data_IF_613183499861
#
_entry.id   IF_613183499861
#
_cell.length_a   1.000
_cell.length_b   1.000
_cell.length_c   1.000
_cell.angle_alpha   90.00
_cell.angle_beta   90.00
_cell.angle_gamma   90.00
#
_symmetry.space_group_name_H-M   'P 1'
#
loop_
_entity.id
_entity.type
_entity.pdbx_description
1 polymer ?
#
# COMPACT_ATOMS: atom_id res chain seq x y z
N UNK A 1 -15.19 -17.30 -6.09
CA UNK A 1 -13.86 -17.01 -5.26
C UNK A 1 -12.76 -16.60 -5.96
N UNK A 2 -12.49 -17.59 -7.18
CA UNK A 2 -11.37 -17.12 -8.07
C UNK A 2 -11.34 -15.83 -9.48
N UNK A 3 -12.77 -15.85 -9.56
CA UNK A 3 -12.88 -14.61 -10.16
C UNK A 3 -12.76 -12.95 -9.38
N UNK A 4 -13.28 -13.44 -7.99
CA UNK A 4 -13.25 -12.28 -6.94
C UNK A 4 -12.19 -11.89 -6.62
N UNK A 5 -11.08 -12.79 -6.31
CA UNK A 5 -9.26 -12.78 -6.33
C UNK A 5 -8.72 -11.99 -7.66
N UNK A 6 -9.08 -12.56 -9.02
CA UNK A 6 -8.56 -12.27 -10.05
C UNK A 6 -9.03 -10.33 -10.34
N UNK A 7 -10.32 -9.94 -10.23
CA UNK A 7 -10.56 -8.95 -10.12
C UNK A 7 -10.11 -7.86 -9.27
N UNK A 8 -9.89 -8.21 -7.85
CA UNK A 8 -9.56 -7.14 -7.05
C UNK A 8 -8.35 -7.72 -7.20
N UNK A 9 -7.34 -8.26 -7.66
CA UNK A 9 -5.94 -8.23 -7.89
C UNK A 9 -6.10 -7.23 -9.32
N UNK A 10 -7.06 -7.18 -10.28
CA UNK A 10 -7.02 -6.65 -11.60
C UNK A 10 -6.89 -4.86 -10.81
N UNK A 11 -8.07 -4.73 -9.82
CA UNK A 11 -8.09 -3.44 -9.86
C UNK A 11 -6.87 -2.80 -8.41
N UNK A 12 -6.41 -3.50 -7.51
CA UNK A 12 -5.19 -3.19 -7.11
C UNK A 12 -3.79 -3.13 -7.58
N UNK A 13 -3.71 -4.17 -8.86
CA UNK A 13 -2.61 -3.75 -9.61
C UNK A 13 -2.53 -2.74 -10.22
N UNK A 14 -3.72 -1.78 -11.15
CA UNK A 14 -3.91 -0.70 -12.09
C UNK A 14 -3.91 0.38 -11.06
N UNK A 15 -4.06 0.67 -9.85
CA UNK A 15 -4.43 1.40 -8.87
C UNK A 15 -2.89 1.75 -8.41
N UNK A 16 -2.02 0.41 -8.59
CA UNK A 16 -0.80 0.41 -7.37
C UNK A 16 0.03 1.36 -8.93
N UNK A 17 -0.16 0.84 -10.29
CA UNK A 17 0.58 1.92 -11.26
C UNK A 17 0.37 3.21 -11.45
N UNK A 18 -0.90 3.71 -11.28
CA UNK A 18 -1.68 5.02 -11.10
C UNK A 18 -0.55 5.92 -9.91
N UNK A 19 -1.14 5.19 -8.65
CA UNK A 19 -0.30 5.56 -7.72
C UNK A 19 1.29 5.94 -7.70
N UNK A 20 1.91 4.71 -7.86
CA UNK A 20 3.65 5.11 -8.64
C UNK A 20 3.78 6.52 -9.04
N UNK A 21 3.55 6.36 -10.69
CA UNK A 21 3.22 7.58 -11.24
C UNK A 21 2.57 8.93 -10.32
N UNK A 22 1.87 9.18 -9.64
CA UNK A 22 1.37 10.02 -8.58
C UNK A 22 2.59 10.42 -7.71
N UNK A 23 2.88 9.50 -6.70
CA UNK A 23 3.93 9.81 -6.08
C UNK A 23 5.29 10.32 -7.12
N UNK A 24 5.56 9.45 -8.17
CA UNK A 24 6.69 9.74 -9.00
C UNK A 24 6.60 11.24 -9.29
N UNK A 25 5.82 12.11 -9.67
CA UNK A 25 5.52 13.33 -9.41
C UNK A 25 6.42 14.50 -8.81
N UNK A 26 6.70 13.54 -7.26
CA UNK A 26 8.36 14.00 -6.75
C UNK A 26 9.36 14.61 -7.84
N UNK A 27 9.66 13.29 -8.16
CA UNK A 27 10.69 13.73 -9.33
C UNK A 27 10.72 14.85 -10.03
N UNK A 28 9.47 15.51 -10.76
CA UNK A 28 9.64 16.74 -11.43
C UNK A 28 9.59 18.03 -10.37
N UNK A 29 9.46 17.47 -8.94
CA UNK A 29 10.27 18.52 -8.26
C UNK A 29 8.72 18.81 -6.96
N UNK A 30 8.50 19.44 -6.19
CA UNK A 30 8.02 20.02 -5.07
C UNK A 30 6.36 20.40 -5.47
N UNK A 31 6.65 21.21 -6.25
CA UNK A 31 5.64 22.04 -6.75
C UNK A 31 4.32 20.71 -7.28
N UNK A 32 5.12 19.81 -8.35
CA UNK A 32 4.49 19.16 -8.55
C UNK A 32 4.22 17.79 -8.05
N UNK A 33 4.60 17.39 -7.03
CA UNK A 33 4.31 16.38 -6.14
C UNK A 33 2.50 17.20 -5.26
N UNK A 34 3.23 18.59 -5.02
CA UNK A 34 1.90 18.97 -3.90
C UNK A 34 0.77 19.71 -5.23
N UNK A 35 0.68 19.68 -6.54
CA UNK A 35 -0.16 19.97 -7.00
C UNK A 35 -0.91 18.49 -7.30
N UNK A 36 -0.39 17.61 -7.47
CA UNK A 36 -0.96 15.93 -7.45
C UNK A 36 -1.90 15.75 -6.35
N UNK A 37 -1.05 16.00 -5.22
CA UNK A 37 -1.55 15.54 -4.25
C UNK A 37 -2.70 16.15 -3.66
N UNK A 38 -2.99 17.71 -3.91
CA UNK A 38 -4.15 18.60 -3.92
C UNK A 38 -5.09 18.16 -5.11
N UNK A 39 -4.69 18.08 -6.09
CA UNK A 39 -5.43 17.45 -7.08
C UNK A 39 -6.16 16.14 -6.38
N UNK A 40 -5.91 15.19 -5.69
CA UNK A 40 -6.02 13.99 -4.97
C UNK A 40 -7.06 14.23 -4.31
N UNK A 41 -6.58 15.13 -3.09
CA UNK A 41 -7.71 15.62 -2.13
C UNK A 41 -8.83 16.45 -2.12
N UNK A 42 -9.11 16.84 -3.87
CA UNK A 42 -10.31 17.24 -4.13
C UNK A 42 -10.04 18.65 -4.29
N UNK A 43 -8.95 19.58 -4.19
CA UNK A 43 -8.44 20.85 -3.35
C UNK A 43 -9.22 21.74 -5.38
N UNK A 44 -9.85 21.49 -5.79
CA UNK A 44 -10.21 22.14 -7.23
C UNK A 44 -11.78 22.26 -6.69
N UNK A 45 -12.56 21.80 -5.67
CA UNK A 45 -13.46 21.99 -5.63
C UNK A 45 -13.96 22.54 -4.21
N UNK A 46 -12.82 22.92 -3.53
CA UNK A 46 -12.44 24.35 -2.61
C UNK A 46 -12.56 25.68 -3.16
N UNK A 47 -13.11 26.62 -2.32
CA UNK A 47 -12.94 28.00 -2.74
C UNK A 47 -11.69 28.89 -2.33
N UNK A 48 -11.19 27.80 -1.11
CA UNK A 48 -9.73 28.05 -0.76
C UNK A 48 -8.46 27.52 -1.13
N UNK A 49 -8.46 26.76 -1.98
CA UNK A 49 -7.81 25.75 -2.82
C UNK A 49 -7.00 24.77 -1.68
N UNK A 50 -7.70 24.27 -0.25
CA UNK A 50 -7.64 23.34 0.44
C UNK A 50 -8.14 22.44 0.15
N UNK A 51 -7.30 21.21 0.43
CA UNK A 51 -7.41 19.83 0.36
C UNK A 51 -8.93 19.34 0.77
N UNK A 52 -9.25 18.19 1.30
CA UNK A 52 -10.61 17.41 1.60
C UNK A 52 -9.66 16.25 2.48
N UNK A 53 -9.30 16.72 3.05
CA UNK A 53 -8.83 15.34 3.76
C UNK A 53 -9.62 14.04 4.02
N UNK A 54 -10.73 14.41 4.42
CA UNK A 54 -12.10 13.39 4.21
C UNK A 54 -11.81 12.23 3.07
N UNK A 55 -11.65 13.20 1.89
CA UNK A 55 -11.97 12.54 0.69
C UNK A 55 -10.33 11.25 0.54
N UNK A 56 -9.52 11.66 1.24
CA UNK A 56 -8.34 10.60 1.10
C UNK A 56 -8.83 9.57 2.18
N UNK A 57 -9.31 9.92 3.62
CA UNK A 57 -10.02 8.96 4.12
C UNK A 57 -10.56 8.10 3.74
N UNK A 58 -11.96 8.21 2.48
CA UNK A 58 -12.58 7.18 1.89
C UNK A 58 -11.80 6.70 0.86
N UNK A 59 -10.62 7.33 -0.12
CA UNK A 59 -10.17 6.76 -0.75
C UNK A 59 -9.38 5.05 -0.16
N UNK A 60 -8.31 5.74 0.69
CA UNK A 60 -7.62 4.60 1.66
C UNK A 60 -8.12 3.71 2.10
N UNK A 61 -9.80 3.80 2.91
CA UNK A 61 -10.80 2.87 3.18
C UNK A 61 -11.14 1.64 2.27
N UNK A 62 -11.46 2.51 0.97
CA UNK A 62 -12.02 1.60 0.17
C UNK A 62 -10.64 0.54 -0.60
N UNK A 63 -9.38 1.45 -0.52
CA UNK A 63 -8.75 0.63 -0.96
C UNK A 63 -7.78 -0.80 -0.17
N UNK A 64 -7.75 -0.01 1.68
CA UNK A 64 -7.55 -0.99 2.55
C UNK A 64 -8.70 -2.02 2.69
N UNK A 65 -9.77 -2.02 2.48
CA UNK A 65 -10.62 -2.81 2.48
C UNK A 65 -10.43 -3.90 1.13
N UNK A 66 -10.06 -3.08 0.06
CA UNK A 66 -10.02 -4.29 -1.13
C UNK A 66 -8.54 -5.10 -1.23
N UNK A 67 -7.74 -4.32 -0.24
CA UNK A 67 -6.55 -4.82 0.18
C UNK A 67 -6.75 -6.08 0.46
N UNK A 68 -7.35 -6.04 1.80
CA UNK A 68 -7.64 -7.18 3.01
C UNK A 68 -8.38 -8.24 2.28
N UNK A 69 -9.38 -7.86 1.59
CA UNK A 69 -10.22 -9.02 0.54
C UNK A 69 -9.56 -9.79 -0.22
N UNK A 70 -8.46 -9.06 -0.89
CA UNK A 70 -7.40 -10.12 -1.79
C UNK A 70 -6.40 -10.92 -1.48
N UNK A 71 -6.19 -10.29 -0.23
CA UNK A 71 -5.20 -10.85 0.95
C UNK A 71 -5.83 -12.46 1.53
N UNK A 72 -7.33 -12.07 1.88
CA UNK A 72 -7.97 -12.93 2.38
C UNK A 72 -8.12 -14.41 1.30
N UNK A 73 -8.51 -14.02 0.15
CA UNK A 73 -9.23 -14.86 -1.16
C UNK A 73 -7.77 -15.49 -1.83
N UNK A 74 -6.50 -14.55 -1.67
CA UNK A 74 -4.77 -15.43 -2.10
C UNK A 74 -4.60 -16.06 -1.14
N UNK A 75 -4.96 -16.12 0.47
CA UNK A 75 -4.46 -16.64 1.26
C UNK A 75 -5.14 -18.26 1.57
N UNK A 76 -6.04 -18.63 1.20
CA UNK A 76 -6.80 -19.47 1.11
C UNK A 76 -6.14 -20.41 -0.32
N UNK A 77 -4.96 -20.18 -0.75
CA UNK A 77 -4.17 -21.01 -1.96
C UNK A 77 -2.78 -21.67 -1.34
N UNK A 78 -2.29 -21.14 -0.41
CA UNK A 78 -1.28 -21.40 0.68
C UNK A 78 -1.48 -22.56 1.24
N UNK A 79 -0.57 -23.21 1.54
CA UNK A 79 -0.06 -24.52 2.05
C UNK A 79 -0.13 -24.31 3.35
N UNK A 80 -1.48 -24.98 4.53
CA UNK A 80 -1.47 -24.88 5.57
C UNK A 80 -0.80 -24.95 6.58
N UNK A 81 0.03 -25.94 6.24
CA UNK A 81 1.46 -26.64 7.51
C UNK A 81 2.82 -26.82 6.32
N UNK A 82 3.79 -26.87 7.64
CA UNK A 82 5.33 -27.06 6.85
C UNK A 82 5.16 -28.28 6.23
N UNK A 83 4.61 -29.13 6.90
CA UNK A 83 5.09 -30.37 5.73
C UNK A 83 4.58 -30.18 4.04
N UNK A 84 3.40 -29.47 3.99
CA UNK A 84 2.80 -29.18 2.56
C UNK A 84 3.91 -28.05 1.87
N UNK A 85 4.45 -27.38 2.91
CA UNK A 85 5.55 -26.39 1.97
C UNK A 85 6.62 -26.97 1.62
N UNK A 86 7.00 -27.81 2.19
CA UNK A 86 8.27 -28.87 1.97
C UNK A 86 7.94 -29.53 0.96
N UNK A 87 7.05 -30.04 0.90
CA UNK A 87 6.92 -30.65 -0.18
C UNK A 87 6.53 -30.13 -1.93
N UNK A 88 5.72 -29.00 -1.64
CA UNK A 88 5.48 -28.06 -2.57
C UNK A 88 6.44 -27.54 -3.04
N UNK A 89 7.68 -27.15 -2.13
CA UNK A 89 8.96 -26.28 -3.07
C UNK A 89 9.74 -27.89 -3.49
N UNK A 90 10.12 -29.21 -2.86
CA UNK A 90 10.51 -30.04 -3.73
C UNK A 90 10.57 -30.38 -5.21
N UNK A 91 8.65 -30.74 -4.80
CA UNK A 91 8.32 -30.36 -6.62
C UNK A 91 8.64 -29.35 -7.58
N UNK A 92 8.74 -28.07 -7.07
CA UNK A 92 9.21 -27.07 -7.84
C UNK A 92 10.11 -26.90 -8.33
N UNK A 93 11.09 -27.76 -7.37
CA UNK A 93 12.58 -28.12 -7.42
C UNK A 93 13.10 -28.85 -8.81
N UNK A 94 12.09 -29.97 -9.19
CA UNK A 94 11.98 -30.82 -9.71
C UNK A 94 11.13 -30.28 -11.20
N UNK A 95 10.79 -29.58 -10.87
CA UNK A 95 10.06 -29.01 -12.26
C UNK A 95 10.47 -28.32 -13.15
N UNK A 96 11.55 -27.69 -12.49
CA UNK A 96 12.67 -26.40 -13.14
C UNK A 96 11.92 -25.37 -13.79
N UNK A 97 10.18 -25.19 -13.92
CA UNK A 97 9.49 -24.36 -14.11
C UNK A 97 9.36 -22.67 -13.75
N UNK A 98 9.43 -21.85 -14.96
CA UNK A 98 9.38 -20.74 -14.62
C UNK A 98 8.27 -20.36 -14.56
N UNK A 99 7.03 -20.30 -14.55
CA UNK A 99 5.73 -19.98 -14.42
C UNK A 99 5.44 -20.46 -12.84
N UNK A 100 5.67 -21.32 -12.13
CA UNK A 100 5.85 -21.86 -11.12
C UNK A 100 6.91 -20.89 -10.03
N UNK A 101 8.33 -20.66 -10.25
CA UNK A 101 9.27 -19.85 -9.52
C UNK A 101 8.23 -18.27 -9.49
N UNK A 102 7.93 -17.92 -10.63
CA UNK A 102 7.07 -17.07 -10.65
C UNK A 102 5.91 -16.33 -9.85
N UNK A 103 5.31 -17.65 -9.97
CA UNK A 103 4.09 -17.89 -8.73
C UNK A 103 4.40 -17.63 -7.14
N UNK A 104 6.04 -18.66 -7.19
CA UNK A 104 6.47 -18.48 -5.42
C UNK A 104 6.88 -17.39 -4.88
N UNK A 105 7.44 -16.16 -6.11
CA UNK A 105 7.84 -15.25 -6.15
C UNK A 105 6.38 -13.73 -5.32
N UNK A 106 5.83 -14.39 -6.43
CA UNK A 106 4.58 -13.66 -6.13
C UNK A 106 3.93 -13.81 -4.92
N UNK A 107 3.39 -15.07 -4.48
CA UNK A 107 3.25 -15.51 -3.03
C UNK A 107 4.02 -15.15 -1.92
N UNK A 108 5.27 -15.17 -1.74
CA UNK A 108 6.07 -14.67 -0.79
C UNK A 108 6.27 -12.90 -1.19
N UNK A 109 6.07 -12.45 -1.75
CA UNK A 109 6.15 -10.81 -1.72
C UNK A 109 4.80 -10.50 -1.18
N UNK A 110 3.86 -11.08 -1.46
CA UNK A 110 2.64 -11.37 -1.48
C UNK A 110 2.53 -10.94 0.47
N UNK A 111 2.94 -12.10 0.91
CA UNK A 111 3.31 -12.45 2.31
C UNK A 111 3.50 -11.30 3.09
N UNK A 112 4.98 -10.87 2.64
CA UNK A 112 5.40 -9.68 3.19
C UNK A 112 4.71 -8.11 2.78
N UNK A 113 4.16 -8.16 1.95
CA UNK A 113 3.32 -7.04 1.27
C UNK A 113 1.94 -6.86 2.30
N UNK A 114 1.38 -7.54 2.49
CA UNK A 114 0.55 -8.05 3.57
C UNK A 114 0.71 -7.00 5.01
N UNK A 115 1.89 -7.47 5.65
CA UNK A 115 2.47 -6.59 6.84
C UNK A 115 2.75 -5.32 6.81
N UNK A 116 3.69 -5.10 5.74
CA UNK A 116 4.34 -4.15 5.20
C UNK A 116 3.42 -2.74 4.33
N UNK A 117 2.50 -3.48 3.67
CA UNK A 117 1.29 -2.42 2.91
C UNK A 117 -0.04 -2.22 4.02
N UNK A 118 -0.06 -3.25 5.21
CA UNK A 118 -1.28 -2.89 6.01
C UNK A 118 -0.51 -1.31 7.14
N UNK A 119 0.73 -1.66 7.27
CA UNK A 119 1.22 -0.52 8.03
C UNK A 119 1.21 1.13 7.56
N UNK A 120 1.79 0.67 6.07
CA UNK A 120 1.48 1.84 4.99
C UNK A 120 0.10 2.45 5.03
N UNK A 121 -0.72 1.64 4.80
CA UNK A 121 -2.72 1.92 4.63
C UNK A 121 -2.68 2.45 5.56
N UNK A 122 -2.64 1.94 6.85
CA UNK A 122 -2.74 2.54 8.39
C UNK A 122 -2.28 3.34 8.55
N UNK A 123 -1.27 4.03 8.11
CA UNK A 123 -0.74 5.42 8.77
C UNK A 123 -1.17 6.43 7.61
N UNK A 124 -1.73 6.10 6.35
CA UNK A 124 -2.58 6.99 5.72
C UNK A 124 -3.33 7.15 6.27
N UNK A 125 -4.38 6.52 6.28
CA UNK A 125 -5.83 6.06 7.18
C UNK A 125 -5.93 6.94 8.14
N UNK A 126 -4.72 7.20 9.13
CA UNK A 126 -5.05 7.93 10.27
C UNK A 126 -4.46 9.31 10.34
N UNK A 127 -3.74 9.43 9.56
CA UNK A 127 -3.17 10.80 8.84
C UNK A 127 -3.14 11.29 7.47
N UNK A 128 -4.71 11.54 7.11
CA UNK A 128 -5.06 11.76 6.04
C UNK A 128 -4.74 13.05 4.89
N UNK A 129 -4.58 14.05 5.83
CA UNK A 129 -3.74 15.45 5.66
C UNK A 129 -2.85 15.32 5.45
N UNK A 130 -1.79 14.52 5.88
CA UNK A 130 -0.48 15.07 5.56
C UNK A 130 0.32 14.37 4.57
N UNK A 131 -0.16 14.62 3.54
CA UNK A 131 0.21 14.07 2.11
C UNK A 131 0.68 15.36 1.28
N UNK A 132 1.36 16.14 1.53
CA UNK A 132 2.37 16.93 0.84
C UNK A 132 4.11 16.49 0.96
N UNK A 133 4.66 17.35 0.06
CA UNK A 133 6.15 17.16 -0.20
C UNK A 133 6.98 17.18 0.79
N UNK A 134 7.12 18.12 2.22
CA UNK A 134 7.67 18.08 3.53
C UNK A 134 7.15 17.33 4.79
N UNK A 135 5.64 16.87 4.54
CA UNK A 135 5.26 15.85 5.57
C UNK A 135 5.83 14.62 5.11
N UNK A 136 5.76 14.61 3.95
CA UNK A 136 5.82 13.28 3.25
C UNK A 136 7.71 12.36 3.51
N UNK A 137 8.56 13.72 3.26
CA UNK A 137 9.70 13.25 3.38
C UNK A 137 10.39 13.49 4.38
N UNK A 138 9.45 14.15 5.86
CA UNK A 138 9.71 13.85 6.92
C UNK A 138 9.24 12.73 7.61
N UNK A 139 8.45 12.10 7.08
CA UNK A 139 7.85 10.53 7.30
C UNK A 139 8.65 9.66 6.95
N UNK A 140 9.26 9.99 5.51
CA UNK A 140 10.67 8.84 5.08
C UNK A 140 11.81 9.22 5.84
N UNK A 141 12.35 10.13 5.87
CA UNK A 141 13.45 10.29 6.60
C UNK A 141 13.38 10.29 8.08
N UNK A 142 13.33 11.11 8.88
CA UNK A 142 13.38 11.55 9.99
C UNK A 142 12.27 10.34 10.69
N UNK A 143 11.12 9.99 10.33
CA UNK A 143 10.37 8.96 10.72
C UNK A 143 11.10 7.47 10.16
N UNK A 144 11.92 7.42 9.78
CA UNK A 144 13.02 6.17 9.20
C UNK A 144 11.71 5.19 8.51
N UNK A 145 10.65 5.34 7.94
CA UNK A 145 10.06 4.62 6.89
C UNK A 145 10.66 4.53 5.65
N UNK A 146 11.84 4.96 5.38
CA UNK A 146 12.64 4.83 4.18
C UNK A 146 12.94 2.96 4.27
N UNK A 147 12.78 2.93 5.04
CA UNK A 147 12.95 0.89 5.09
C UNK A 147 11.98 0.19 4.76
N UNK A 148 10.67 1.07 5.16
CA UNK A 148 9.58 -0.04 5.01
C UNK A 148 9.12 -0.08 3.16
N UNK A 149 9.01 1.60 2.87
CA UNK A 149 9.05 2.18 1.41
C UNK A 149 9.95 1.21 0.62
N UNK A 150 11.13 0.83 1.19
CA UNK A 150 12.04 0.20 0.31
C UNK A 150 11.34 -1.14 -0.10
N UNK A 151 11.46 -1.68 1.32
CA UNK A 151 10.85 -3.38 1.18
C UNK A 151 9.25 -3.15 0.13
N UNK A 152 8.51 -2.00 0.77
CA UNK A 152 7.24 -2.19 -0.16
C UNK A 152 7.27 -2.17 -1.30
N UNK A 153 8.04 -1.04 -1.99
CA UNK A 153 8.11 -0.94 -3.45
C UNK A 153 8.80 -2.17 -4.04
N UNK A 154 10.02 -3.21 -3.43
CA UNK A 154 10.04 -3.94 -4.48
C UNK A 154 8.93 -5.28 -4.29
N UNK A 155 8.68 -5.46 -3.34
CA UNK A 155 7.56 -5.98 -2.83
C UNK A 155 6.62 -6.05 -3.69
N UNK A 156 5.97 -5.06 -3.56
CA UNK A 156 4.66 -4.63 -4.86
C UNK A 156 4.69 -4.48 -6.65
N UNK A 157 5.75 -4.19 -6.27
CA UNK A 157 6.25 -4.13 -7.73
C UNK A 157 6.23 -5.54 -8.58
N UNK A 158 7.12 -6.40 -7.81
CA UNK A 158 6.97 -8.12 -8.22
C UNK A 158 6.08 -8.28 -8.27
N UNK A 159 4.48 -8.25 -6.79
CA UNK A 159 3.88 -9.00 -6.69
C UNK A 159 2.71 -8.62 -7.83
N UNK A 160 2.39 -7.24 -8.04
CA UNK A 160 2.14 -6.69 -8.60
C UNK A 160 2.14 -7.09 -10.70
N UNK A 161 3.15 -7.11 -11.09
CA UNK A 161 3.19 -7.36 -12.37
C UNK A 161 3.18 -8.76 -12.68
N UNK A 162 4.20 -9.96 -11.61
CA UNK A 162 3.72 -11.33 -11.77
C UNK A 162 2.73 -11.29 -11.46
N UNK A 163 1.18 -10.58 -11.13
CA UNK A 163 0.08 -11.11 -10.86
C UNK A 163 -0.55 -10.97 -12.07
N UNK A 164 -0.32 -9.45 -12.40
CA UNK A 164 -1.14 -9.30 -13.67
C UNK A 164 -0.58 -9.82 -15.07
N UNK A 165 0.63 -10.16 -15.47
CA UNK A 165 1.43 -11.37 -16.48
C UNK A 165 -0.09 -12.52 -15.97
N UNK A 166 0.29 -13.03 -14.62
CA UNK A 166 -0.44 -14.63 -14.65
C UNK A 166 -2.17 -14.34 -14.60
N UNK A 167 -2.23 -13.05 -14.84
CA UNK A 167 -3.75 -12.88 -14.90
C UNK A 167 -4.06 -12.89 -16.31
N UNK A 168 -3.59 -12.64 -17.14
CA UNK A 168 -3.44 -12.22 -18.66
C UNK A 168 -3.18 -13.52 -19.36
N UNK A 169 -2.59 -14.39 -18.30
CA UNK A 169 -2.86 -15.90 -19.31
C UNK A 169 -3.63 -16.95 -17.96
N UNK A 170 -4.03 -16.85 -17.53
CA UNK A 170 -4.87 -17.18 -17.31
C UNK A 170 -6.75 -16.97 -17.70
N UNK A 171 -6.99 -15.86 -18.16
CA UNK A 171 -7.99 -15.07 -18.93
C UNK A 171 -8.20 -15.63 -20.72
N UNK A 172 -6.28 -15.90 -20.98
CA UNK A 172 -6.16 -15.71 -22.22
C UNK A 172 -6.57 -14.26 -22.94
N UNK A 173 -6.00 -13.26 -21.93
CA UNK A 173 -5.87 -11.76 -22.75
C UNK A 173 -4.61 -11.79 -23.63
N UNK A 174 -4.84 -10.80 -24.21
CA UNK A 174 -3.35 -10.85 -25.04
C UNK A 174 -2.54 -11.64 -25.71
N UNK A 175 -3.43 -12.99 -25.46
CA UNK A 175 -2.80 -14.46 -26.05
C UNK A 175 -3.40 -14.25 -27.57
N UNK A 176 -2.09 -14.51 -28.76
CA UNK A 176 -2.91 -15.21 -29.80
C UNK A 176 -2.74 -16.42 -30.32
N UNK A 177 -2.29 -16.66 -31.44
CA UNK A 177 -2.70 -18.00 -32.19
C UNK A 177 -1.14 -19.22 -31.19
N UNK A 178 -0.33 -18.64 -31.41
CA UNK A 178 0.67 -19.34 -30.77
C UNK A 178 1.04 -18.96 -29.51
N UNK A 179 0.76 -19.64 -28.64
CA UNK A 179 0.43 -19.55 -26.53
C UNK A 179 2.08 -19.72 -26.53
N UNK A 180 3.27 -20.20 -27.13
CA UNK A 180 5.00 -19.79 -26.54
C UNK A 180 4.95 -18.55 -26.88
N UNK A 181 4.73 -18.03 -28.03
CA UNK A 181 5.01 -16.72 -28.22
C UNK A 181 4.65 -15.68 -27.42
N UNK A 182 3.27 -15.98 -27.24
CA UNK A 182 2.22 -14.83 -26.60
C UNK A 182 2.95 -15.12 -25.13
N UNK A 183 3.55 -15.85 -24.60
CA UNK A 183 4.01 -16.18 -23.09
C UNK A 183 5.41 -15.06 -23.41
N UNK A 184 5.90 -15.51 -24.49
CA UNK A 184 7.35 -15.03 -24.49
C UNK A 184 7.14 -13.30 -24.08
N UNK A 185 6.06 -12.98 -24.77
CA UNK A 185 5.92 -11.44 -25.37
C UNK A 185 5.32 -10.79 -24.20
N UNK A 186 4.53 -11.25 -23.06
CA UNK A 186 4.04 -10.75 -21.91
C UNK A 186 4.70 -10.89 -21.06
N UNK A 187 5.65 -12.18 -21.20
CA UNK A 187 6.64 -11.95 -20.39
C UNK A 187 8.36 -10.75 -20.47
N UNK A 188 8.20 -10.46 -21.72
CA UNK A 188 8.71 -9.29 -21.84
C UNK A 188 8.39 -7.54 -21.35
N UNK A 189 7.16 -7.67 -21.56
CA UNK A 189 6.01 -6.90 -21.61
C UNK A 189 6.38 -6.75 -19.65
N UNK A 190 5.83 -7.81 -19.06
CA UNK A 190 5.98 -7.83 -17.41
C UNK A 190 7.59 -6.90 -16.96
N UNK A 191 8.41 -7.75 -17.60
CA UNK A 191 9.99 -7.07 -17.29
C UNK A 191 10.40 -5.82 -17.73
N UNK A 192 9.60 -5.03 -18.57
CA UNK A 192 9.89 -3.61 -18.62
C UNK A 192 9.33 -2.56 -18.23
N UNK A 193 7.74 -3.07 -17.61
CA UNK A 193 7.10 -2.89 -16.12
C UNK A 193 7.29 -2.87 -15.56
N UNK A 194 8.17 -4.12 -15.35
CA UNK A 194 8.74 -4.08 -13.74
C UNK A 194 10.11 -3.07 -13.34
N UNK A 195 11.03 -3.08 -14.81
CA UNK A 195 12.44 -2.27 -14.28
C UNK A 195 11.40 -0.70 -14.46
N UNK A 196 10.99 -0.32 -15.13
CA UNK A 196 9.98 1.06 -15.43
C UNK A 196 9.33 1.50 -14.08
N UNK A 197 8.82 0.88 -13.97
CA UNK A 197 8.07 1.53 -11.77
C UNK A 197 9.45 1.27 -10.89
N UNK A 198 10.13 0.44 -10.82
CA UNK A 198 11.11 0.20 -10.26
C UNK A 198 12.20 1.23 -10.27
N UNK A 199 12.31 1.90 -11.22
CA UNK A 199 13.08 2.94 -11.73
C UNK A 199 12.33 4.17 -11.06
N UNK A 200 11.10 4.69 -11.18
CA UNK A 200 9.95 5.33 -10.91
C UNK A 200 10.54 5.36 -9.42
N UNK A 201 9.71 4.21 -8.47
CA UNK A 201 10.06 4.01 -7.09
C UNK A 201 11.47 4.41 -6.18
N UNK A 202 12.37 4.21 -7.15
CA UNK A 202 13.92 4.06 -6.23
C UNK A 202 13.92 5.54 -6.33
N UNK A 203 13.89 6.17 -7.49
CA UNK A 203 14.01 8.16 -7.56
C UNK A 203 13.01 8.72 -6.98
N UNK A 204 11.84 8.44 -6.82
CA UNK A 204 10.98 9.20 -5.62
C UNK A 204 11.41 8.71 -4.45
N UNK A 205 11.77 7.70 -4.15
CA UNK A 205 12.21 7.32 -2.83
C UNK A 205 13.54 8.30 -2.39
N UNK A 206 14.50 8.24 -2.94
CA UNK A 206 15.36 9.15 -3.16
C UNK A 206 15.26 10.66 -3.48
N UNK A 207 14.06 10.94 -4.18
CA UNK A 207 13.81 12.33 -3.80
C UNK A 207 13.30 12.88 -2.35
N UNK A 208 12.56 11.82 -2.07
CA UNK A 208 12.01 11.68 -0.71
C UNK A 208 13.25 12.18 0.46
N UNK A 209 13.74 11.25 0.50
CA UNK A 209 15.12 11.34 1.39
C UNK A 209 16.17 12.50 0.75
N UNK A 210 16.27 12.78 -0.17
CA UNK A 210 16.82 14.16 -0.52
C UNK A 210 16.63 15.53 0.02
N UNK A 211 15.20 15.69 0.27
CA UNK A 211 13.99 16.75 0.73
C UNK A 211 13.87 16.56 2.06
N UNK A 212 13.82 15.23 2.92
CA UNK A 212 13.92 15.44 4.16
C UNK A 212 15.35 15.50 4.65
N UNK A 213 16.24 15.22 4.16
CA UNK A 213 17.63 15.96 4.78
C UNK A 213 17.58 16.92 4.55
N UNK A 214 17.33 17.71 3.62
CA UNK A 214 17.52 19.00 3.55
C UNK A 214 16.42 19.98 4.42
N UNK A 215 15.49 19.53 4.51
CA UNK A 215 14.38 20.41 5.17
C UNK A 215 14.63 19.46 6.69
N UNK A 216 15.09 18.90 7.37
CA UNK A 216 15.28 18.36 8.69
C UNK A 216 15.46 19.46 9.54
N UNK A 217 15.49 20.26 9.61
CA UNK A 217 15.48 21.53 10.36
C UNK A 217 14.35 21.99 11.00
N UNK A 218 13.73 21.57 9.83
CA UNK A 218 11.69 22.22 9.86
C UNK A 218 11.01 21.06 9.98
N UNK A 219 11.52 20.01 10.81
CA UNK A 219 11.27 18.46 11.00
C UNK A 219 9.35 18.78 11.00
N UNK A 220 8.11 18.55 10.48
CA UNK A 220 6.84 18.30 10.72
C UNK A 220 6.45 19.67 10.51
N UNK A 221 6.98 20.80 9.70
CA UNK A 221 6.42 21.60 8.89
C UNK A 221 5.78 21.38 7.67
N UNK A 222 4.67 21.74 7.16
CA UNK A 222 3.87 21.53 6.25
C UNK A 222 4.43 22.39 4.83
N UNK A 223 4.29 22.01 3.61
CA UNK A 223 4.99 22.50 2.35
C UNK A 223 4.17 24.14 1.99
N UNK A 224 5.26 24.82 2.05
CA UNK A 224 4.71 26.52 2.65
C UNK A 224 4.20 26.68 0.95
N UNK A 225 2.74 26.89 1.06
CA UNK A 225 2.14 27.49 -0.35
C UNK A 225 1.71 26.36 -1.23
N UNK A 226 0.65 26.08 -1.57
CA UNK A 226 0.41 24.95 -2.82
C UNK A 226 -0.18 26.34 -4.09
N UNK A 227 0.19 25.49 -5.23
CA UNK A 227 -0.56 26.22 -6.42
C UNK A 227 -2.05 26.94 -6.70
N UNK A 228 -2.44 26.23 -5.66
CA UNK A 228 -3.95 26.87 -4.88
C UNK A 228 -4.26 27.83 -4.52
N UNK A 229 -3.10 27.68 -3.46
CA UNK A 229 -3.06 29.04 -2.64
C UNK A 229 -2.54 30.07 -3.21
N UNK A 230 -1.77 30.22 -4.00
CA UNK A 230 -0.63 31.52 -5.09
C UNK A 230 -2.26 31.56 -5.84
N UNK A 231 -2.83 30.61 -6.22
CA UNK A 231 -4.38 31.34 -7.36
C UNK A 231 -4.88 32.36 -6.53
N UNK A 232 -5.32 31.71 -5.06
CA UNK A 232 -6.92 32.27 -4.08
C UNK A 232 -5.90 33.55 -4.13
N UNK A 233 -4.60 33.74 -3.10
CA UNK A 233 -4.18 35.18 -2.79
C UNK A 233 -3.94 35.84 -3.99
N UNK A 234 -3.77 35.48 -5.17
CA UNK A 234 -3.51 36.08 -6.69
C UNK A 234 -5.14 36.87 -6.66
N UNK A 235 -5.87 36.17 -6.50
CA UNK A 235 -7.64 36.75 -6.61
C UNK A 235 -7.59 37.40 -5.21
N UNK A 236 -7.76 37.10 -4.27
CA UNK A 236 -7.78 38.16 -3.39
C UNK A 236 -6.88 39.49 -3.35
N UNK A 237 -5.51 39.56 -3.79
CA UNK A 237 -4.71 40.70 -3.80
C UNK A 237 -5.51 41.67 -5.02
N UNK A 238 -6.06 41.09 -6.36
CA UNK A 238 -6.70 41.60 -7.15
C UNK A 238 -8.01 42.12 -7.06
N UNK A 239 -8.46 41.45 -6.20
CA UNK A 239 -10.07 42.27 -5.49
C UNK A 239 -9.85 43.52 -4.37
N UNK A 240 -8.81 43.64 -3.89
CA UNK A 240 -8.26 44.64 -2.91
C UNK A 240 -8.04 45.65 -3.62
N UNK A 241 -7.56 45.89 -4.40
CA UNK A 241 -6.88 47.03 -5.68
C UNK A 241 -8.21 47.41 -6.65
N UNK A 242 -9.90 47.17 -6.29
CA UNK A 242 -10.70 48.30 -7.16
C UNK A 242 -10.29 49.60 -6.01
N UNK A 243 -10.12 50.50 -7.22
CA UNK A 243 -10.16 51.65 -6.00
C UNK A 243 -11.45 52.22 -5.73
N UNK A 244 -11.66 52.74 -4.47
CA UNK A 244 -12.94 53.15 -3.87
C UNK A 244 -13.42 54.17 -4.72
N UNK A 245 -14.50 54.40 -5.41
CA UNK A 245 -14.77 55.74 -6.15
C UNK A 245 -15.62 56.55 -4.94
N UNK A 246 -14.98 57.51 -4.98
CA UNK A 246 -15.04 58.72 -3.98
C UNK A 246 -15.98 59.04 -4.73
N UNK A 247 -17.20 59.55 -3.87
CA UNK A 247 -18.40 59.90 -4.39
C UNK A 247 -18.31 60.79 -3.17
N UNK A 248 -18.21 62.07 -3.62
CA UNK A 248 -18.44 63.13 -2.91
C UNK A 248 -19.92 64.02 -3.10
N UNK A 249 -20.60 64.09 -1.86
CA UNK A 249 -21.43 64.58 -1.32
C UNK A 249 -21.50 65.31 0.00
N UNK A 250 -21.42 66.44 0.04
CA UNK A 250 -21.57 67.77 0.81
C UNK A 250 -22.79 67.44 1.81
N UNK A 251 -21.14 68.21 2.97
CA UNK A 251 -21.89 68.75 4.29
C UNK A 251 -23.61 69.41 4.50
N UNK A 252 -24.21 69.61 5.58
CA UNK A 252 -23.60 70.80 6.46
C UNK A 252 -23.93 70.86 7.92
N UNK A 253 -22.92 70.93 8.78
CA UNK A 253 -23.19 71.59 10.37
C UNK A 253 -24.40 70.98 11.28
N UNK A 254 -24.15 70.66 12.29
CA UNK A 254 -25.42 71.93 13.72
C UNK A 254 -24.62 70.76 15.03
N UNK A 255 -23.64 71.59 15.79
CA UNK A 255 -24.12 71.90 17.02
C UNK A 255 -24.16 70.58 18.32
N UNK A 256 -22.74 70.85 19.31
CA UNK A 256 -22.59 71.32 20.53
C UNK A 256 -23.41 70.41 21.29
N UNK A 257 -22.90 69.38 22.15
CA UNK A 257 -22.91 69.64 23.50
C UNK A 257 -22.24 68.61 24.00
N UNK A 258 -20.90 68.82 25.08
CA UNK A 258 -20.67 68.91 26.15
C UNK A 258 -20.45 67.02 27.12
N UNK A 259 -19.59 67.12 28.21
CA UNK A 259 -19.18 66.46 28.82
C UNK A 259 -18.77 65.38 29.35
N UNK A 260 -17.86 65.08 29.50
CA UNK A 260 -17.25 63.61 30.77
C UNK A 260 -17.58 64.38 31.47
N UNK A 261 -17.66 63.13 33.33
CA UNK A 261 -16.62 62.97 32.77
C UNK A 261 -16.01 60.81 33.99
N UNK A 262 -14.94 60.89 34.34
CA UNK A 262 -14.47 60.39 35.04
C UNK A 262 -14.47 58.72 35.11
N UNK A 263 -13.54 57.80 35.10
CA UNK A 263 -13.18 56.87 35.56
C UNK A 263 -12.98 56.66 37.20
N UNK A 264 -13.56 55.42 38.17
CA UNK A 264 -11.72 54.74 38.88
C UNK A 264 -11.91 53.56 38.10
N UNK A 265 -10.35 52.91 37.86
CA UNK A 265 -9.36 51.94 38.44
C UNK A 265 -10.18 51.44 39.82
N UNK A 266 -9.67 49.83 39.34
CA UNK A 266 -9.35 48.94 40.29
C UNK A 266 -8.81 47.53 40.17
N UNK A 267 -7.56 47.58 40.42
CA UNK A 267 -6.75 45.89 39.99
C UNK A 267 -6.71 45.82 41.59
N UNK A 268 -5.53 44.80 42.03
CA UNK A 268 -5.69 43.25 41.40
C UNK A 268 -6.03 42.73 42.96
N UNK A 269 -6.22 41.32 42.71
CA UNK A 269 -6.11 40.34 43.83
C UNK A 269 -5.49 39.02 43.09
N UNK A 270 -4.79 38.65 43.13
CA UNK A 270 -3.03 37.51 43.92
C UNK A 270 -3.92 36.49 44.71
N UNK A 271 -3.30 35.32 44.36
CA UNK A 271 -2.92 34.21 44.62
C UNK A 271 -3.86 33.40 45.41
N UNK A 272 -3.96 32.07 45.19
CA UNK A 272 -3.83 31.10 46.45
C UNK A 272 -3.83 29.54 45.95
N UNK A 273 -1.96 28.84 46.16
CA UNK A 273 -1.89 27.86 45.94
C UNK A 273 -2.23 27.00 46.76
N UNK A 274 -2.80 25.45 46.80
CA UNK A 274 -3.10 24.58 46.97
C UNK A 274 -2.74 23.36 47.30
N UNK A 275 -1.16 22.80 47.48
CA UNK A 275 -0.40 22.02 47.53
C UNK A 275 -1.51 20.86 48.66
N UNK A 276 -1.51 19.53 48.09
CA UNK A 276 -1.66 18.47 49.02
C UNK A 276 -0.98 17.45 48.89
N UNK A 277 0.38 17.04 49.16
CA UNK A 277 1.24 16.20 49.65
C UNK A 277 0.31 15.10 50.48
N UNK A 278 0.65 14.14 50.12
CA UNK A 278 0.33 12.34 51.10
C UNK A 278 0.13 11.25 50.27
N UNK A 279 1.12 10.74 50.09
CA UNK A 279 1.29 9.15 50.55
C UNK A 279 0.59 8.43 51.39
N UNK A 280 0.67 7.25 50.73
CA UNK A 280 1.02 5.94 51.66
C UNK A 280 0.55 4.87 50.50
N UNK A 281 1.45 3.62 50.78
CA UNK A 281 1.80 2.17 50.19
C UNK A 281 0.79 1.46 51.06
N UNK A 282 0.63 0.59 49.94
CA UNK A 282 0.70 -0.92 50.38
C UNK A 282 1.11 -2.06 49.30
N UNK A 283 2.16 -2.20 49.24
CA UNK A 283 2.24 -3.54 49.61
C UNK A 283 1.67 -4.94 49.89
N UNK A 284 1.35 -5.59 49.27
CA UNK A 284 1.18 -7.44 49.34
C UNK A 284 1.14 -7.88 48.07
N UNK A 285 2.32 -8.59 48.26
CA UNK A 285 2.25 -10.06 47.44
C UNK A 285 1.12 -10.90 47.34
N UNK A 286 0.65 -11.56 46.65
CA UNK A 286 0.98 -13.19 46.59
C UNK A 286 1.17 -13.97 45.60
N UNK A 287 1.68 -14.89 45.93
CA UNK A 287 2.16 -16.36 44.52
C UNK A 287 1.19 -17.25 45.02
N UNK A 288 0.68 -17.70 43.76
CA UNK A 288 0.47 -19.11 43.71
C UNK A 288 0.68 -19.96 42.47
N UNK A 289 1.82 -20.61 42.86
CA UNK A 289 2.60 -21.88 41.93
C UNK A 289 1.48 -22.81 42.28
N UNK A 290 0.49 -23.65 40.88
CA UNK A 290 0.30 -24.82 41.29
C UNK A 290 0.30 -26.00 39.89
N UNK A 291 1.92 -26.42 39.55
CA UNK A 291 1.68 -27.68 39.02
C UNK A 291 0.79 -28.86 39.29
N UNK A 292 -0.24 -29.26 38.33
CA UNK A 292 -0.01 -30.64 38.61
C UNK A 292 0.24 -31.69 36.83
N UNK A 293 1.19 -32.38 36.97
CA UNK A 293 1.26 -33.45 35.69
C UNK A 293 0.44 -34.66 36.80
N UNK A 294 -0.71 -35.15 35.69
CA UNK A 294 -0.78 -36.81 36.08
C UNK A 294 -0.56 -37.42 34.69
N UNK A 295 0.33 -38.44 35.15
CA UNK A 295 0.80 -39.86 34.33
C UNK A 295 -0.33 -40.40 34.73
N UNK A 296 -0.73 -41.59 34.11
CA UNK A 296 -1.10 -42.90 33.95
C UNK A 296 -1.52 -43.50 32.50
N UNK A 297 -0.61 -44.08 31.65
CA UNK A 297 -0.27 -45.28 31.75
C UNK A 297 -2.04 -46.56 31.53
N UNK A 298 -1.88 -47.32 30.56
CA UNK A 298 -1.97 -48.81 30.48
C UNK A 298 -2.96 -48.98 29.53
N UNK A 299 -2.68 -50.20 28.74
CA UNK A 299 -3.07 -51.32 27.88
C UNK A 299 -3.25 -51.41 26.82
N UNK A 300 -2.28 -52.12 26.14
CA UNK A 300 -2.21 -53.59 25.60
C UNK A 300 -3.76 -53.75 24.64
N UNK A 301 -3.61 -54.21 23.83
CA UNK A 301 -4.37 -55.54 23.19
C UNK A 301 -3.40 -55.82 21.85
N UNK A 302 -2.70 -56.70 21.77
CA UNK A 302 -2.42 -57.49 20.51
C UNK A 302 -3.76 -57.66 19.29
N UNK A 303 -3.55 -58.12 18.43
CA UNK A 303 -4.21 -58.34 16.92
C UNK A 303 -3.07 -58.52 15.80
N UNK A 304 -2.49 -59.61 15.61
CA UNK A 304 -2.53 -60.31 14.38
C UNK A 304 -3.13 -60.60 13.80
N UNK A 305 -3.17 -59.95 12.43
CA UNK A 305 -3.67 -61.32 11.14
C UNK A 305 -3.01 -60.71 9.98
N UNK A 306 -2.42 -61.66 9.28
CA UNK A 306 -1.57 -61.67 8.13
C UNK A 306 -2.58 -61.90 6.78
N UNK A 307 -2.84 -61.37 5.81
CA UNK A 307 -3.00 -61.89 4.21
C UNK A 307 -2.59 -61.43 3.35
N UNK A 308 -1.51 -61.78 2.92
CA UNK A 308 -1.20 -62.37 1.05
C UNK A 308 -1.56 -61.51 0.16
N UNK A 309 -0.53 -61.13 -0.82
CA UNK A 309 -0.85 -61.43 -1.54
C UNK A 309 -1.02 -62.40 -2.44
N UNK A 310 -1.68 -61.90 -3.45
CA UNK A 310 -0.71 -62.31 -4.76
C UNK A 310 -0.85 -61.42 -6.40
N UNK A 311 0.14 -60.81 -7.23
CA UNK A 311 0.73 -60.40 -8.25
C UNK A 311 -0.36 -61.56 -9.36
N UNK A 312 -0.61 -61.52 -9.89
CA UNK A 312 -0.05 -62.00 -11.51
C UNK A 312 0.84 -61.41 -12.82
N UNK A 313 1.54 -61.56 -12.92
CA UNK A 313 2.51 -62.02 -13.90
C UNK A 313 1.75 -62.53 -15.35
N UNK A 314 1.67 -61.88 -16.45
CA UNK A 314 2.42 -62.58 -17.68
C UNK A 314 2.20 -61.53 -18.77
N UNK A 315 3.49 -61.48 -19.73
CA UNK A 315 3.51 -61.45 -20.92
C UNK A 315 3.38 -62.69 -21.65
N UNK A 316 3.18 -63.02 -22.85
CA UNK A 316 4.14 -62.98 -23.99
C UNK A 316 3.52 -62.75 -25.77
N UNK A 317 4.08 -62.15 -26.28
CA UNK A 317 4.35 -62.62 -27.44
C UNK A 317 4.06 -62.42 -28.46
N UNK A 318 4.80 -61.88 -29.56
CA UNK A 318 4.89 -62.07 -31.23
C UNK A 318 3.58 -61.93 -32.31
N UNK A 319 3.91 -61.35 -32.77
CA UNK A 319 2.89 -61.10 -34.15
C UNK A 319 4.25 -59.95 -35.06
N UNK A 320 4.93 -60.63 -35.56
CA UNK A 320 5.92 -59.74 -36.70
C UNK A 320 4.87 -60.07 -37.79
N UNK A 321 4.47 -59.16 -39.40
CA UNK A 321 4.34 -58.98 -39.83
C UNK A 321 5.20 -58.15 -40.73
N UNK A 322 6.15 -58.13 -41.75
CA UNK A 322 6.94 -57.28 -42.90
C UNK A 322 5.68 -57.21 -43.91
N UNK A 323 5.43 -55.89 -44.65
CA UNK A 323 5.72 -56.06 -46.03
C UNK A 323 5.64 -54.46 -46.25
N UNK A 324 6.74 -53.80 -47.04
CA UNK A 324 7.33 -53.18 -47.82
C UNK A 324 6.75 -52.46 -48.57
N UNK A 325 7.18 -51.76 -49.59
CA UNK A 325 6.01 -50.53 -50.48
C UNK A 325 6.17 -51.13 -51.84
N UNK A 326 5.50 -50.39 -52.82
CA UNK A 326 5.99 -50.19 -54.18
C UNK A 326 5.71 -48.77 -54.53
N UNK A 327 6.93 -48.27 -54.79
CA UNK A 327 7.07 -46.97 -55.60
C UNK A 327 6.06 -46.92 -56.80
N UNK A 328 5.53 -46.11 -57.66
CA UNK A 328 6.05 -45.62 -58.95
C UNK A 328 5.01 -44.20 -58.64
N UNK A 329 5.50 -43.12 -59.32
CA UNK A 329 5.68 -42.89 -60.58
C UNK A 329 4.77 -41.82 -61.16
N UNK A 330 4.88 -40.47 -61.43
CA UNK A 330 4.38 -39.46 -62.46
C UNK A 330 2.92 -39.18 -62.67
N UNK A 331 2.84 -37.98 -62.52
CA UNK A 331 2.42 -37.02 -63.74
C UNK A 331 2.37 -35.32 -62.75
#
# INVERSE_FOLDING_TARGET
LDLAQSGTGLILGLFMWVHMLLVGSIILGKDAFDFVAKTMELAFLSDTGHGYPIAVFFAVSGVFTLFIVHALLGMRKFPISWRQHRIMRDQMQMMKHTDTNLWYVQAVTGFIMFFAGSVHLYTMLVNPGSIDPFLSAHRVFSGNYWFLYLILLICVELHATIGLYRLCMKWGWFTGTDAKTSRKKLKKVKNRLTIFFLTVGFLSLAMFLFIGFQNRSNAGEPYPGTAYQKISHAEEETSVSEPAVESDAAHPAGTSHDAAPAAPEETPAKAEAVTHDSADSHDTADAHEAAAAHDATGGHDTGTDQSTEPMPETAPDAGAHDTTPPATETH
#
